data_IF_012297874926
#
_entry.id   IF_012297874926
#
_cell.length_a   1.000
_cell.length_b   1.000
_cell.length_c   1.000
_cell.angle_alpha   90.00
_cell.angle_beta   90.00
_cell.angle_gamma   90.00
#
_symmetry.space_group_name_H-M   'P 1'
#
loop_
_entity.id
_entity.type
_entity.pdbx_description
1 polymer ?
#
# COMPACT_ATOMS: atom_id res chain seq x y z
N UNK A 1 13.68 7.17 -3.92
CA UNK A 1 14.63 6.75 -5.40
C UNK A 1 16.31 7.34 -5.37
N UNK A 2 16.90 6.39 -5.01
CA UNK A 2 18.17 6.00 -4.95
C UNK A 2 18.74 7.38 -6.40
N UNK A 3 19.67 8.34 -5.92
CA UNK A 3 20.41 9.01 -7.26
C UNK A 3 21.30 7.85 -7.84
N UNK A 4 20.64 7.35 -9.35
CA UNK A 4 21.69 6.85 -10.37
C UNK A 4 22.65 7.81 -11.37
N UNK A 5 23.87 7.86 -10.31
CA UNK A 5 24.68 8.98 -11.15
C UNK A 5 25.18 9.47 -12.56
N UNK A 6 24.27 8.96 -12.76
CA UNK A 6 23.83 9.39 -14.70
C UNK A 6 22.35 9.39 -15.09
N UNK A 7 21.41 9.53 -13.88
CA UNK A 7 19.92 10.15 -14.42
C UNK A 7 20.02 11.42 -14.24
N UNK A 8 19.70 11.54 -15.10
CA UNK A 8 19.08 13.44 -15.23
C UNK A 8 17.65 13.65 -15.30
N UNK A 9 17.64 13.90 -13.96
CA UNK A 9 16.07 13.59 -13.27
C UNK A 9 15.09 14.80 -14.06
N UNK A 10 15.68 16.23 -14.21
CA UNK A 10 14.87 16.90 -14.53
C UNK A 10 15.99 17.60 -15.79
N UNK A 11 15.23 18.15 -17.03
CA UNK A 11 16.39 19.21 -17.34
C UNK A 11 16.85 20.70 -17.10
N UNK A 12 16.18 21.18 -15.80
CA UNK A 12 16.28 22.29 -15.22
C UNK A 12 16.95 22.16 -13.96
N UNK A 13 16.49 20.95 -13.53
CA UNK A 13 16.49 21.13 -11.69
C UNK A 13 17.55 20.01 -11.48
N UNK A 14 19.21 20.32 -11.33
CA UNK A 14 19.73 18.98 -11.10
C UNK A 14 19.54 17.99 -9.97
N UNK A 15 18.88 18.60 -8.90
CA UNK A 15 18.30 17.53 -7.62
C UNK A 15 17.15 16.94 -7.98
N UNK A 16 16.43 17.35 -8.56
CA UNK A 16 14.88 17.19 -8.84
C UNK A 16 15.20 15.00 -9.22
N UNK A 17 14.29 14.59 -8.41
CA UNK A 17 14.68 12.89 -8.73
C UNK A 17 12.73 12.59 -8.61
N UNK A 18 12.82 12.27 -10.03
CA UNK A 18 10.79 11.65 -10.62
C UNK A 18 11.06 10.09 -10.43
N UNK A 19 9.48 10.04 -10.10
CA UNK A 19 9.51 8.70 -9.83
C UNK A 19 8.86 7.90 -11.71
N UNK A 20 9.79 8.21 -12.27
CA UNK A 20 9.27 8.08 -14.01
C UNK A 20 9.19 6.79 -14.23
N UNK A 21 9.71 5.84 -12.85
CA UNK A 21 9.26 4.43 -14.16
C UNK A 21 8.31 3.75 -13.52
N UNK A 22 7.67 4.48 -12.28
CA UNK A 22 6.10 4.68 -12.11
C UNK A 22 5.15 5.04 -12.69
N UNK A 23 5.50 6.05 -13.22
CA UNK A 23 4.71 7.10 -14.07
C UNK A 23 4.66 6.81 -15.91
N UNK A 24 5.78 5.73 -16.33
CA UNK A 24 5.65 5.13 -17.18
C UNK A 24 4.85 3.60 -17.32
N UNK A 25 5.04 2.80 -16.14
CA UNK A 25 4.51 1.66 -15.43
C UNK A 25 2.72 2.07 -15.58
N UNK A 26 1.95 3.37 -14.92
CA UNK A 26 0.86 3.26 -15.10
C UNK A 26 0.47 4.15 -16.27
N UNK A 27 0.89 5.01 -17.20
CA UNK A 27 0.70 5.12 -18.73
C UNK A 27 0.50 3.53 -19.29
N UNK A 28 1.76 2.90 -19.42
CA UNK A 28 1.08 1.32 -20.18
C UNK A 28 0.71 0.55 -19.66
N UNK A 29 0.25 0.59 -18.56
CA UNK A 29 -0.69 -0.45 -17.79
C UNK A 29 -2.32 -0.04 -18.33
N UNK A 30 -2.46 1.81 -18.24
CA UNK A 30 -3.90 1.86 -18.77
C UNK A 30 -3.68 1.72 -20.68
N UNK A 31 -2.86 1.91 -21.90
CA UNK A 31 -2.98 1.39 -23.01
C UNK A 31 -3.67 -0.20 -23.07
N UNK A 32 -2.72 -0.88 -22.07
CA UNK A 32 -2.82 -2.46 -22.19
C UNK A 32 -4.39 -2.39 -21.82
N UNK A 33 -4.77 -1.94 -20.54
CA UNK A 33 -6.26 -2.58 -19.88
C UNK A 33 -7.13 -1.90 -21.07
N UNK A 34 -7.29 -0.77 -21.87
CA UNK A 34 -7.88 -0.28 -22.76
C UNK A 34 -8.20 -1.20 -23.85
N UNK A 35 -7.20 -1.80 -24.46
CA UNK A 35 -6.98 -3.04 -25.73
C UNK A 35 -7.47 -4.15 -25.27
N UNK A 36 -7.31 -4.78 -23.91
CA UNK A 36 -7.68 -5.74 -23.26
C UNK A 36 -8.89 -5.87 -23.15
N UNK A 37 -9.56 -4.89 -22.51
CA UNK A 37 -11.06 -4.54 -22.37
C UNK A 37 -11.80 -4.63 -23.67
N UNK A 38 -11.61 -3.88 -24.97
CA UNK A 38 -11.55 -3.60 -26.36
C UNK A 38 -11.69 -5.46 -27.10
N UNK A 39 -10.89 -6.28 -25.96
CA UNK A 39 -10.74 -7.38 -26.95
C UNK A 39 -11.90 -8.41 -26.10
N UNK A 40 -12.18 -8.12 -24.82
CA UNK A 40 -13.28 -8.44 -24.12
C UNK A 40 -14.56 -8.37 -24.46
N UNK A 41 -14.72 -7.06 -24.98
CA UNK A 41 -15.92 -6.65 -25.38
C UNK A 41 -16.05 -7.07 -26.88
N UNK A 42 -15.37 -7.00 -27.99
CA UNK A 42 -15.16 -7.09 -29.19
C UNK A 42 -15.43 -8.66 -29.68
N UNK A 43 -14.80 -9.47 -29.20
CA UNK A 43 -14.58 -10.97 -29.89
C UNK A 43 -15.37 -11.96 -29.42
N UNK A 44 -16.63 -11.62 -28.09
CA UNK A 44 -17.53 -12.94 -28.30
C UNK A 44 -18.92 -12.56 -29.01
N UNK A 45 -18.57 -11.68 -30.12
CA UNK A 45 -19.88 -10.94 -30.66
C UNK A 45 -19.58 -10.94 -32.20
N UNK A 46 -20.39 -12.06 -32.87
CA UNK A 46 -19.98 -12.01 -34.82
C UNK A 46 -21.60 -12.56 -34.98
N UNK A 47 -21.63 -11.69 -35.97
CA UNK A 47 -22.88 -11.67 -36.83
C UNK A 47 -23.35 -13.24 -37.32
N UNK A 48 -24.55 -14.15 -37.35
CA UNK A 48 -24.74 -14.94 -37.60
C UNK A 48 -23.88 -16.16 -37.16
N UNK A 49 -23.09 -17.10 -38.42
CA UNK A 49 -22.33 -18.26 -38.26
C UNK A 49 -21.07 -17.45 -38.36
N UNK A 50 -20.58 -16.31 -38.65
CA UNK A 50 -19.33 -15.16 -38.34
C UNK A 50 -19.21 -14.54 -39.21
N UNK A 51 -18.75 -13.30 -38.83
CA UNK A 51 -17.95 -12.00 -39.30
C UNK A 51 -16.82 -11.83 -39.47
N UNK A 52 -16.02 -11.33 -40.18
CA UNK A 52 -14.72 -11.20 -40.12
C UNK A 52 -13.89 -10.02 -39.30
N UNK A 53 -14.45 -9.28 -38.78
CA UNK A 53 -14.01 -8.16 -37.94
C UNK A 53 -13.18 -8.52 -36.79
N UNK A 54 -13.68 -9.97 -36.01
CA UNK A 54 -12.68 -10.14 -35.61
C UNK A 54 -11.12 -10.69 -36.03
N UNK A 55 -10.59 -10.61 -36.98
CA UNK A 55 -9.71 -11.14 -37.58
C UNK A 55 -8.42 -9.65 -37.78
N UNK A 56 -8.97 -8.67 -37.79
CA UNK A 56 -8.16 -7.25 -37.74
C UNK A 56 -7.94 -7.23 -36.39
N UNK A 57 -8.44 -7.82 -35.10
CA UNK A 57 -8.41 -7.05 -33.96
C UNK A 57 -7.50 -8.51 -33.33
N UNK A 58 -7.64 -9.40 -33.44
CA UNK A 58 -6.67 -10.98 -32.94
C UNK A 58 -5.27 -9.84 -33.53
N UNK A 59 -4.89 -9.39 -34.34
CA UNK A 59 -3.43 -9.15 -35.15
C UNK A 59 -3.13 -7.79 -34.54
N UNK A 60 -3.86 -7.05 -33.13
CA UNK A 60 -3.85 -6.52 -32.08
C UNK A 60 -3.49 -7.17 -30.96
N UNK A 61 -3.59 -8.46 -30.64
CA UNK A 61 -3.20 -8.97 -29.14
C UNK A 61 -1.76 -8.76 -28.95
N UNK A 62 -1.13 -8.53 -30.17
CA UNK A 62 0.81 -8.22 -29.99
C UNK A 62 0.43 -7.04 -28.88
N UNK A 63 0.33 -6.32 -29.40
CA UNK A 63 0.52 -4.65 -29.19
C UNK A 63 -0.33 -4.75 -27.47
N UNK A 64 -1.53 -4.95 -27.47
CA UNK A 64 -2.31 -5.09 -25.89
C UNK A 64 -1.37 -5.81 -24.85
N UNK A 65 -0.53 -7.29 -24.98
CA UNK A 65 0.53 -7.74 -24.19
C UNK A 65 1.74 -7.23 -24.47
N UNK A 66 2.07 -6.25 -25.12
CA UNK A 66 3.27 -5.39 -25.44
C UNK A 66 3.68 -4.41 -24.15
N UNK A 67 2.61 -3.58 -24.22
CA UNK A 67 1.95 -2.87 -23.24
C UNK A 67 1.89 -3.13 -22.11
N UNK A 68 1.39 -4.68 -21.64
CA UNK A 68 1.31 -4.98 -20.51
C UNK A 68 2.67 -5.66 -19.80
N UNK A 69 3.89 -5.98 -20.69
CA UNK A 69 4.84 -6.45 -20.76
C UNK A 69 5.67 -4.86 -19.96
N UNK A 70 5.41 -3.56 -20.94
CA UNK A 70 6.58 -2.71 -20.68
C UNK A 70 5.97 -2.01 -19.58
N UNK A 71 4.76 -2.55 -18.83
CA UNK A 71 4.29 -1.31 -17.57
C UNK A 71 5.20 -2.42 -16.45
N UNK A 72 4.78 -3.64 -17.17
CA UNK A 72 5.56 -4.78 -15.86
C UNK A 72 7.20 -4.74 -15.39
N UNK A 73 7.71 -4.16 -16.57
CA UNK A 73 9.29 -4.12 -16.54
C UNK A 73 9.63 -2.44 -15.86
N UNK A 74 8.55 -1.70 -16.20
CA UNK A 74 8.58 -0.21 -15.85
C UNK A 74 8.23 -0.44 -14.30
N UNK A 75 7.83 -0.99 -13.70
CA UNK A 75 6.95 -1.19 -12.33
C UNK A 75 8.42 -2.00 -11.52
N UNK A 76 8.99 -2.81 -12.37
CA UNK A 76 10.11 -4.11 -11.74
C UNK A 76 11.15 -2.86 -11.30
N UNK A 77 11.66 -2.00 -12.21
CA UNK A 77 12.68 -1.15 -12.55
C UNK A 77 12.51 0.07 -11.00
N UNK A 78 11.48 0.62 -11.01
CA UNK A 78 10.30 1.43 -10.33
C UNK A 78 10.70 0.96 -8.91
N UNK A 79 10.53 -0.27 -8.59
CA UNK A 79 10.39 -0.90 -7.24
C UNK A 79 12.49 -1.21 -6.69
N UNK A 80 13.14 -1.66 -7.52
CA UNK A 80 14.59 -1.64 -7.36
C UNK A 80 15.12 -0.58 -6.92
N UNK A 81 14.39 0.59 -7.03
CA UNK A 81 14.73 2.09 -6.70
C UNK A 81 14.29 2.57 -5.39
N UNK A 82 13.27 1.72 -4.90
CA UNK A 82 12.57 2.37 -4.10
C UNK A 82 13.52 1.89 -2.62
N UNK A 83 13.68 2.35 -1.62
CA UNK A 83 14.06 2.35 -0.13
C UNK A 83 13.25 3.06 0.72
N UNK A 84 12.99 2.53 1.74
CA UNK A 84 12.02 2.90 2.79
C UNK A 84 13.07 4.31 3.69
N UNK A 85 12.99 5.73 3.95
CA UNK A 85 13.65 6.77 5.04
C UNK A 85 12.83 6.00 6.34
N UNK A 86 13.49 5.31 7.41
CA UNK A 86 12.73 5.09 8.34
C UNK A 86 12.82 6.35 9.19
N UNK A 87 14.08 7.35 9.12
CA UNK A 87 14.00 8.33 10.07
C UNK A 87 12.84 9.62 9.57
N UNK A 88 12.48 10.02 8.17
CA UNK A 88 11.83 10.52 7.73
C UNK A 88 9.98 10.02 8.35
N UNK A 89 10.09 8.40 7.69
CA UNK A 89 8.30 8.07 8.21
C UNK A 89 8.31 8.03 9.93
N UNK A 90 9.32 7.81 10.86
CA UNK A 90 9.34 7.42 12.14
C UNK A 90 8.97 9.36 12.91
N UNK A 91 9.98 10.09 11.97
CA UNK A 91 9.49 11.34 12.45
C UNK A 91 8.03 12.01 11.98
N UNK A 92 7.68 12.07 10.99
CA UNK A 92 6.22 12.01 10.69
C UNK A 92 5.41 11.50 11.44
N UNK A 93 4.98 9.86 11.23
CA UNK A 93 4.28 9.70 12.88
C UNK A 93 4.01 10.33 14.16
N UNK A 94 5.34 10.49 14.75
CA UNK A 94 5.61 11.09 15.52
C UNK A 94 5.14 12.51 15.72
N UNK A 95 4.68 12.97 15.20
CA UNK A 95 3.62 14.19 14.56
C UNK A 95 2.69 14.48 14.71
N UNK A 96 2.16 13.19 14.89
CA UNK A 96 1.20 13.12 15.01
C UNK A 96 0.40 12.24 15.88
N UNK A 97 0.08 12.44 16.82
CA UNK A 97 0.13 11.78 18.41
C UNK A 97 -1.94 11.90 18.03
N UNK A 98 -2.43 12.17 17.69
CA UNK A 98 -4.10 12.39 17.23
C UNK A 98 -4.31 10.88 17.16
N UNK A 99 -3.80 10.59 16.37
CA UNK A 99 -3.44 8.33 16.14
C UNK A 99 -4.04 7.68 17.21
N UNK A 100 -3.58 8.00 17.94
CA UNK A 100 -3.55 7.28 19.18
C UNK A 100 -5.03 7.50 19.59
N UNK A 101 -6.10 8.29 19.74
CA UNK A 101 -7.36 8.60 20.10
C UNK A 101 -8.46 7.94 20.20
N UNK A 102 -8.58 6.71 18.57
CA UNK A 102 -8.98 5.61 19.08
C UNK A 102 -8.43 4.40 20.02
N UNK A 103 -7.36 4.43 20.36
CA UNK A 103 -6.75 3.30 21.23
C UNK A 103 -7.68 3.95 22.48
N UNK A 104 -7.29 5.18 22.94
CA UNK A 104 -7.72 5.69 23.79
C UNK A 104 -9.16 6.01 24.28
N UNK A 105 -9.95 5.90 23.15
CA UNK A 105 -11.40 5.98 23.20
C UNK A 105 -12.32 4.39 23.69
N UNK A 106 -11.57 3.51 22.40
CA UNK A 106 -11.50 2.31 22.99
C UNK A 106 -11.20 1.81 24.23
N UNK A 107 -10.47 1.72 24.65
CA UNK A 107 -9.73 1.75 26.15
C UNK A 107 -10.72 2.41 27.20
N UNK A 108 -11.43 3.29 27.09
CA UNK A 108 -12.40 4.04 28.00
C UNK A 108 -13.97 3.30 27.65
N UNK A 109 -14.68 2.75 26.85
CA UNK A 109 -15.43 1.87 26.18
C UNK A 109 -15.24 0.18 26.91
N UNK A 110 -13.88 -0.38 27.26
CA UNK A 110 -13.67 -1.65 27.38
C UNK A 110 -13.79 -1.50 29.11
N UNK A 111 -13.42 -0.13 29.60
CA UNK A 111 -13.36 0.03 31.26
C UNK A 111 -15.23 0.38 31.84
N UNK A 112 -15.71 0.20 30.78
CA UNK A 112 -17.14 0.56 30.87
C UNK A 112 -17.88 1.99 30.92
N UNK A 113 -17.23 3.16 30.38
CA UNK A 113 -17.35 4.67 30.08
C UNK A 113 -18.13 4.80 28.82
N UNK A 114 -19.64 5.11 29.27
CA UNK A 114 -20.39 5.55 27.88
C UNK A 114 -20.23 6.43 27.49
N UNK A 115 -19.63 7.38 27.64
CA UNK A 115 -19.38 9.01 26.96
C UNK A 115 -17.96 8.89 26.33
N UNK A 116 -17.32 7.85 26.66
CA UNK A 116 -15.76 7.73 26.14
C UNK A 116 -15.26 8.15 25.09
N UNK A 117 -15.91 8.92 24.06
CA UNK A 117 -16.07 9.61 22.89
C UNK A 117 -15.83 11.42 23.45
N UNK A 118 -17.02 11.93 24.25
CA UNK A 118 -17.45 12.91 24.61
C UNK A 118 -15.98 13.13 25.01
N UNK A 119 -15.68 12.48 26.04
CA UNK A 119 -14.21 13.08 27.49
C UNK A 119 -13.22 12.83 26.59
N UNK A 120 -13.18 11.72 25.11
CA UNK A 120 -12.04 12.10 24.94
C UNK A 120 -11.91 13.49 23.98
N UNK A 121 -13.30 14.04 23.39
CA UNK A 121 -13.30 15.29 22.63
C UNK A 121 -13.19 16.41 23.59
N UNK A 122 -13.65 16.56 25.21
CA UNK A 122 -13.11 17.77 25.92
C UNK A 122 -11.88 18.03 26.13
N UNK A 123 -11.12 16.57 26.24
CA UNK A 123 -9.59 16.40 26.82
C UNK A 123 -8.50 17.01 24.88
N UNK A 124 -9.30 17.25 23.42
CA UNK A 124 -8.78 17.03 22.57
C UNK A 124 -9.43 18.11 21.51
N UNK A 125 -10.07 19.10 22.17
CA UNK A 125 -10.89 20.06 21.40
C UNK A 125 -10.22 20.86 20.54
N UNK A 126 -9.25 21.81 21.13
CA UNK A 126 -8.53 23.02 20.76
C UNK A 126 -7.13 22.82 20.70
N UNK A 127 -6.54 21.61 20.60
CA UNK A 127 -4.92 21.23 20.81
C UNK A 127 -4.95 19.90 20.16
N UNK A 128 -3.58 19.93 19.22
CA UNK A 128 -3.15 18.61 19.29
C UNK A 128 -2.75 17.49 20.46
N UNK A 129 -3.17 16.52 20.50
CA UNK A 129 -3.42 15.41 21.39
C UNK A 129 -2.20 15.22 22.07
N UNK A 130 -2.06 16.22 23.18
CA UNK A 130 -0.85 16.72 23.88
C UNK A 130 -0.35 15.03 25.10
N UNK A 131 0.63 15.22 25.29
CA UNK A 131 0.77 14.24 26.64
C UNK A 131 0.10 14.29 27.45
N UNK A 132 0.12 15.63 28.14
CA UNK A 132 -0.74 16.03 29.42
C UNK A 132 -2.10 15.56 28.97
N UNK A 133 -2.74 15.61 28.05
CA UNK A 133 -4.31 15.09 27.28
C UNK A 133 -4.44 13.82 27.27
N UNK A 134 -3.62 13.26 26.88
CA UNK A 134 -3.24 11.67 27.01
C UNK A 134 -3.11 10.77 28.24
N UNK A 135 -2.18 11.39 29.06
CA UNK A 135 -2.55 11.20 30.32
C UNK A 135 -3.92 11.15 31.24
N UNK A 136 -4.61 12.48 31.42
CA UNK A 136 -5.74 12.31 31.71
C UNK A 136 -6.65 11.41 31.28
N UNK A 137 -6.94 11.22 30.02
CA UNK A 137 -7.55 9.89 29.38
C UNK A 137 -7.00 9.10 29.93
N UNK A 138 -5.76 8.43 30.34
CA UNK A 138 -5.32 7.00 30.52
C UNK A 138 -5.69 6.85 31.50
N UNK A 139 -5.86 7.96 32.71
CA UNK A 139 -6.44 7.98 34.23
C UNK A 139 -7.73 7.69 34.52
N UNK A 140 -8.29 7.80 33.40
CA UNK A 140 -9.53 7.28 33.34
C UNK A 140 -10.08 5.57 33.68
N UNK A 141 -8.79 4.90 33.09
CA UNK A 141 -8.90 3.13 32.51
C UNK A 141 -8.25 2.82 33.86
N UNK A 142 -9.50 2.11 34.92
CA UNK A 142 -9.30 1.21 35.88
C UNK A 142 -8.62 0.43 35.42
N UNK A 143 -8.40 -0.89 34.74
CA UNK A 143 -7.47 -1.90 34.95
C UNK A 143 -6.34 -1.65 34.21
N UNK A 144 -5.49 -2.01 35.74
CA UNK A 144 -3.90 -1.70 35.98
C UNK A 144 -3.03 -2.16 34.23
N UNK A 145 -3.49 -3.59 34.32
CA UNK A 145 -2.84 -3.92 32.72
C UNK A 145 -3.22 -3.14 31.76
N UNK A 146 -4.01 -2.64 31.16
CA UNK A 146 -4.43 -2.19 30.25
C UNK A 146 -4.03 -0.24 30.45
N UNK A 147 -4.15 0.36 31.21
CA UNK A 147 -3.44 1.96 31.94
C UNK A 147 -1.60 1.44 31.80
N UNK A 148 -1.19 0.27 32.37
CA UNK A 148 -0.14 0.55 31.43
C UNK A 148 0.18 0.41 30.46
N UNK A 149 -0.08 -0.39 29.41
CA UNK A 149 -0.30 -0.79 27.94
C UNK A 149 -0.19 0.83 27.46
N UNK A 150 -1.61 1.79 27.76
CA UNK A 150 -1.35 2.78 27.07
C UNK A 150 -0.31 3.49 27.48
N UNK A 151 0.17 3.76 28.34
CA UNK A 151 1.28 4.66 28.86
C UNK A 151 2.95 4.15 28.19
N UNK A 152 2.67 3.08 27.03
CA UNK A 152 3.76 3.01 26.91
C UNK A 152 3.36 2.78 25.43
N UNK A 153 2.35 3.53 25.06
CA UNK A 153 1.38 3.56 23.60
C UNK A 153 1.99 5.02 22.72
N UNK A 154 2.93 4.56 21.62
CA UNK A 154 3.32 5.64 20.64
C UNK A 154 2.42 5.69 19.26
N UNK A 155 2.58 7.03 18.42
CA UNK A 155 2.13 6.44 17.17
C UNK A 155 3.20 5.56 16.24
N UNK A 156 4.43 5.50 16.97
CA UNK A 156 4.94 4.71 15.74
C UNK A 156 5.20 3.20 16.80
N UNK A 157 4.60 2.63 17.75
CA UNK A 157 3.93 1.13 18.11
C UNK A 157 2.81 0.84 17.71
N UNK A 158 1.86 1.83 17.34
CA UNK A 158 1.01 1.54 17.03
C UNK A 158 0.01 0.86 15.86
N UNK A 159 0.75 0.06 15.32
CA UNK A 159 0.31 -0.42 13.80
C UNK A 159 -0.26 -1.79 13.81
N UNK A 160 -0.97 -2.08 15.06
CA UNK A 160 -1.83 -3.07 15.63
C UNK A 160 -1.49 -4.79 14.37
N UNK A 161 -2.13 -5.34 14.18
CA UNK A 161 -1.22 -6.58 13.36
C UNK A 161 -0.49 -6.33 12.23
N UNK A 162 0.06 -5.45 11.64
CA UNK A 162 0.13 -4.89 10.11
C UNK A 162 2.01 -5.63 10.26
N UNK A 163 2.85 -6.01 11.52
CA UNK A 163 4.25 -6.98 10.74
C UNK A 163 3.68 -8.36 11.35
N UNK A 164 2.64 -8.68 11.87
CA UNK A 164 2.61 -10.19 11.69
C UNK A 164 1.84 -10.58 10.47
N UNK A 165 0.87 -9.81 10.01
CA UNK A 165 0.42 -9.68 8.66
C UNK A 165 1.15 -10.09 7.29
N UNK A 166 2.41 -9.03 7.54
CA UNK A 166 3.41 -8.83 6.11
C UNK A 166 4.12 -10.24 6.81
N UNK A 167 4.52 -10.68 7.70
CA UNK A 167 5.40 -11.91 8.32
C UNK A 167 4.70 -13.14 7.09
N UNK A 168 3.27 -13.17 7.82
CA UNK A 168 2.70 -14.58 7.45
C UNK A 168 2.38 -14.34 5.49
N UNK A 169 2.03 -13.28 5.14
CA UNK A 169 1.72 -12.97 3.54
C UNK A 169 3.24 -13.49 2.87
N UNK A 170 4.53 -12.98 3.48
CA UNK A 170 5.40 -13.24 3.14
C UNK A 170 6.09 -14.62 3.12
N UNK A 171 5.69 -15.75 3.62
CA UNK A 171 5.95 -16.86 4.15
C UNK A 171 4.57 -17.58 3.43
N UNK A 172 3.60 -17.00 2.83
CA UNK A 172 2.74 -17.71 1.88
C UNK A 172 3.09 -17.56 0.53
N UNK A 173 3.77 -16.47 0.09
CA UNK A 173 3.88 -15.97 -0.96
C UNK A 173 5.51 -17.07 -1.27
N UNK A 174 6.45 -17.40 -0.59
CA UNK A 174 7.60 -17.97 -1.05
C UNK A 174 7.24 -19.47 -0.85
N UNK A 175 6.17 -19.84 0.06
CA UNK A 175 5.70 -21.21 -0.02
C UNK A 175 5.47 -21.89 -1.77
N UNK A 176 3.96 -20.80 -2.31
CA UNK A 176 3.44 -20.83 -3.25
C UNK A 176 4.80 -20.96 -4.30
N UNK A 177 5.77 -20.47 -4.66
CA UNK A 177 7.06 -19.84 -5.31
C UNK A 177 7.70 -21.00 -5.15
N UNK A 178 7.85 -21.89 -4.16
CA UNK A 178 8.72 -22.69 -3.83
C UNK A 178 8.07 -24.41 -4.35
N UNK A 179 6.62 -24.31 -4.77
CA UNK A 179 5.69 -25.06 -5.21
C UNK A 179 5.60 -25.38 -6.54
N UNK A 180 5.39 -23.89 -7.36
CA UNK A 180 5.41 -23.82 -8.53
C UNK A 180 7.03 -23.94 -9.28
N UNK A 181 8.45 -23.83 -8.54
CA UNK A 181 9.41 -24.07 -9.46
C UNK A 181 9.57 -26.11 -9.07
N UNK A 182 8.99 -26.47 -7.69
CA UNK A 182 8.65 -28.18 -7.71
C UNK A 182 7.95 -28.43 -8.67
N UNK A 183 6.70 -27.89 -9.54
CA UNK A 183 6.25 -28.84 -10.31
C UNK A 183 6.81 -28.24 -11.66
N UNK A 184 7.70 -27.17 -11.60
CA UNK A 184 8.31 -26.55 -13.29
C UNK A 184 9.34 -27.84 -13.49
N UNK A 185 10.21 -27.99 -12.10
CA UNK A 185 11.15 -29.17 -12.45
C UNK A 185 10.69 -30.57 -12.66
N UNK A 186 9.52 -30.98 -11.92
CA UNK A 186 8.96 -31.93 -12.90
C UNK A 186 8.37 -32.05 -14.05
N UNK A 187 8.12 -31.22 -14.86
CA UNK A 187 7.50 -30.94 -16.20
C UNK A 187 8.94 -31.37 -16.84
N UNK A 188 9.66 -30.78 -16.73
CA UNK A 188 10.71 -30.37 -17.67
C UNK A 188 11.98 -32.21 -17.93
N UNK A 189 11.42 -32.90 -17.43
CA UNK A 189 11.55 -34.64 -17.70
C UNK A 189 10.84 -35.28 -18.75
#
# INVERSE_FOLDING_TARGET
QQVVKQEVGSSTMPHKINPIDFENSEGNAGVAVALLQHFVEKLPISRLQRDLSDSTVKRSFGTGLAHSLLAINSLWRGLEKVFPSREMMKSVVQHHPEVLAEAYQTSLRLSGIIDAYEQLKAVSRDHQLSVAASKKVINLVTDPKLKKRLLQLKPENYFGLAPKIVTQEITRISNNLTLLQKESNQKGN
#
